data_IF_202933642139
#
_entry.id   IF_202933642139
#
_cell.length_a   1.000
_cell.length_b   1.000
_cell.length_c   1.000
_cell.angle_alpha   90.00
_cell.angle_beta   90.00
_cell.angle_gamma   90.00
#
_symmetry.space_group_name_H-M   'P 1'
#
loop_
_entity.id
_entity.type
_entity.pdbx_description
1 polymer ?
#
# COMPACT_ATOMS: atom_id res chain seq x y z
N UNK A 1 31.56 -41.16 7.93
CA UNK A 1 31.49 -40.42 6.69
C UNK A 1 29.71 -40.54 6.40
N UNK A 2 28.60 -41.91 6.07
CA UNK A 2 27.21 -41.82 5.82
C UNK A 2 26.51 -40.64 7.03
N UNK A 3 26.51 -40.89 8.26
CA UNK A 3 26.25 -39.72 8.99
C UNK A 3 26.36 -37.97 8.74
N UNK A 4 27.10 -37.70 8.33
CA UNK A 4 27.46 -36.20 7.88
C UNK A 4 26.91 -36.24 6.45
N UNK A 5 26.76 -37.07 5.71
CA UNK A 5 25.77 -37.01 4.45
C UNK A 5 24.06 -36.81 4.40
N UNK A 6 23.85 -37.54 5.43
CA UNK A 6 22.07 -37.31 6.05
C UNK A 6 22.12 -35.95 6.51
N UNK A 7 23.10 -35.70 7.24
CA UNK A 7 22.82 -33.99 8.36
C UNK A 7 23.02 -33.01 7.46
N UNK A 8 23.53 -32.82 6.18
CA UNK A 8 23.43 -32.47 5.04
C UNK A 8 22.37 -32.42 3.85
N UNK A 9 21.81 -33.36 3.42
CA UNK A 9 20.89 -33.69 2.71
C UNK A 9 20.09 -33.43 3.56
N UNK A 10 19.24 -33.50 4.96
CA UNK A 10 18.12 -33.22 5.37
C UNK A 10 18.28 -31.46 5.55
N UNK A 11 19.48 -30.81 5.66
CA UNK A 11 19.53 -29.47 5.37
C UNK A 11 19.97 -28.56 4.36
N UNK A 12 19.59 -29.21 3.14
CA UNK A 12 19.34 -28.90 2.23
C UNK A 12 18.00 -28.94 1.79
N UNK A 13 17.35 -29.81 2.06
CA UNK A 13 15.79 -30.14 1.71
C UNK A 13 15.39 -29.01 2.66
N UNK A 14 15.27 -28.99 3.94
CA UNK A 14 14.73 -28.05 4.98
C UNK A 14 15.06 -26.31 4.24
N UNK A 15 16.00 -25.78 3.64
CA UNK A 15 16.41 -24.97 3.18
C UNK A 15 15.71 -24.66 1.49
N UNK A 16 15.34 -25.91 1.00
CA UNK A 16 14.79 -25.99 -0.26
C UNK A 16 13.08 -25.81 -0.21
N UNK A 17 12.78 -25.92 0.84
CA UNK A 17 11.24 -26.11 1.29
C UNK A 17 10.91 -24.56 1.83
N UNK A 18 11.60 -24.38 2.62
CA UNK A 18 11.57 -22.73 2.77
C UNK A 18 11.66 -21.74 1.85
N UNK A 19 12.10 -22.12 0.90
CA UNK A 19 12.81 -20.95 -0.39
C UNK A 19 11.31 -20.91 -1.11
N UNK A 20 10.78 -22.18 -1.18
CA UNK A 20 9.65 -22.53 -1.91
C UNK A 20 8.14 -21.89 -1.74
N UNK A 21 8.01 -22.03 0.06
CA UNK A 21 7.67 -21.64 0.78
C UNK A 21 7.21 -19.68 0.72
N UNK A 22 8.30 -19.24 0.57
CA UNK A 22 8.54 -17.81 0.87
C UNK A 22 8.30 -17.40 -0.64
N UNK A 23 8.37 -17.92 -1.70
CA UNK A 23 7.83 -17.82 -2.80
C UNK A 23 6.78 -18.07 -3.01
N UNK A 24 5.77 -18.82 -2.44
CA UNK A 24 4.27 -19.13 -2.34
C UNK A 24 3.92 -17.65 -1.57
N UNK A 25 4.50 -17.41 -0.33
CA UNK A 25 4.42 -16.36 0.80
C UNK A 25 4.32 -15.23 0.32
N UNK A 26 5.20 -14.55 -0.77
CA UNK A 26 5.08 -13.37 -1.26
C UNK A 26 4.28 -13.20 -2.17
N UNK A 27 4.38 -14.07 -3.20
CA UNK A 27 3.28 -14.15 -4.32
C UNK A 27 1.65 -14.15 -3.75
N UNK A 28 1.52 -14.55 -2.71
CA UNK A 28 0.39 -13.95 -2.22
C UNK A 28 0.16 -12.88 -1.24
N UNK A 29 1.27 -12.42 -1.04
CA UNK A 29 1.13 -10.54 -0.34
C UNK A 29 1.02 -9.88 -1.59
N UNK A 30 1.54 -10.04 -2.77
CA UNK A 30 1.13 -9.44 -4.32
C UNK A 30 0.12 -9.54 -4.84
N UNK A 31 -0.58 -10.72 -4.59
CA UNK A 31 -1.87 -11.07 -5.00
C UNK A 31 -2.95 -10.66 -4.67
N UNK A 32 -2.71 -10.60 -3.28
CA UNK A 32 -3.83 -10.02 -2.34
C UNK A 32 -3.55 -8.46 -2.90
N UNK A 33 -2.61 -7.84 -2.33
CA UNK A 33 -2.38 -6.22 -3.24
C UNK A 33 -2.64 -5.66 -4.13
N UNK A 34 -2.84 -6.60 -5.18
CA UNK A 34 -2.84 -6.36 -6.69
C UNK A 34 -4.64 -6.40 -6.86
N UNK A 35 -5.48 -7.29 -5.76
CA UNK A 35 -6.78 -7.40 -5.99
C UNK A 35 -7.28 -5.99 -5.66
N UNK A 36 -6.35 -5.93 -3.98
CA UNK A 36 -6.92 -4.23 -3.50
C UNK A 36 -7.23 -3.30 -4.40
N UNK A 37 -5.32 -2.93 -5.03
CA UNK A 37 -5.17 -2.29 -6.29
C UNK A 37 -6.63 -1.99 -7.13
N UNK A 38 -6.94 -2.75 -8.00
CA UNK A 38 -7.68 -3.12 -8.79
C UNK A 38 -9.44 -2.81 -7.73
N UNK A 39 -9.26 -3.22 -6.87
CA UNK A 39 -10.69 -2.99 -6.29
C UNK A 39 -10.87 -1.56 -5.44
N UNK A 40 -9.81 -0.98 -5.63
CA UNK A 40 -9.59 0.45 -5.03
C UNK A 40 -9.58 1.50 -7.04
N UNK A 41 -9.03 1.39 -7.56
CA UNK A 41 -9.16 1.65 -8.91
C UNK A 41 -10.76 1.65 -9.47
N UNK A 42 -11.16 0.37 -9.21
CA UNK A 42 -12.51 0.61 -9.85
C UNK A 42 -14.02 0.99 -8.84
N UNK A 43 -13.76 0.72 -7.92
CA UNK A 43 -14.63 2.05 -6.60
C UNK A 43 -14.42 3.50 -7.01
N UNK A 44 -13.09 3.83 -6.92
CA UNK A 44 -12.78 5.31 -7.49
C UNK A 44 -13.79 5.49 -8.46
N UNK A 45 -13.47 5.22 -9.65
CA UNK A 45 -13.74 5.31 -10.99
C UNK A 45 -15.65 5.07 -11.03
N UNK A 46 -15.95 3.87 -10.46
CA UNK A 46 -17.59 4.04 -10.45
C UNK A 46 -17.95 5.27 -9.73
N UNK A 47 -17.33 5.32 -8.12
CA UNK A 47 -18.24 6.38 -7.64
C UNK A 47 -17.72 8.18 -8.43
N UNK A 48 -16.69 8.01 -9.03
CA UNK A 48 -17.06 9.37 -9.54
C UNK A 48 -17.73 9.55 -10.94
N UNK A 49 -18.11 8.84 -11.44
CA UNK A 49 -18.98 8.55 -12.62
C UNK A 49 -20.85 7.94 -11.73
N UNK A 50 -20.75 8.07 -10.58
CA UNK A 50 -21.89 8.26 -10.06
C UNK A 50 -22.30 9.67 -9.65
N UNK A 51 -21.10 10.18 -9.04
CA UNK A 51 -21.01 11.60 -8.54
C UNK A 51 -21.21 12.65 -9.45
N UNK A 52 -20.83 12.19 -10.89
CA UNK A 52 -21.03 13.60 -11.94
C UNK A 52 -22.17 13.57 -12.88
N UNK A 53 -23.02 14.14 -13.25
CA UNK A 53 -23.79 14.16 -14.40
C UNK A 53 -23.31 13.80 -15.65
N UNK A 54 -23.72 13.90 -16.71
CA UNK A 54 -23.60 13.96 -17.94
C UNK A 54 -23.25 15.41 -18.50
N UNK A 55 -23.61 16.04 -17.88
CA UNK A 55 -23.49 17.43 -18.16
C UNK A 55 -22.41 18.11 -17.16
N UNK A 56 -21.42 17.66 -16.43
CA UNK A 56 -20.45 17.81 -15.78
C UNK A 56 -20.52 18.76 -14.61
N UNK A 57 -22.03 18.43 -13.98
CA UNK A 57 -22.21 18.82 -12.46
C UNK A 57 -22.39 17.85 -11.42
N UNK A 58 -22.18 18.42 -10.22
CA UNK A 58 -22.24 17.23 -9.27
C UNK A 58 -23.43 16.61 -9.26
N UNK A 59 -23.64 15.13 -9.03
CA UNK A 59 -25.23 14.32 -8.51
C UNK A 59 -25.69 14.45 -7.49
N UNK A 60 -26.59 14.26 -6.75
CA UNK A 60 -26.82 14.53 -5.14
C UNK A 60 -26.27 13.45 -4.34
N UNK A 61 -25.90 12.65 -4.71
CA UNK A 61 -24.78 11.37 -4.53
C UNK A 61 -23.46 12.72 -4.65
N UNK A 62 -22.90 13.46 -5.29
CA UNK A 62 -21.44 13.81 -5.25
C UNK A 62 -21.43 14.96 -4.79
N UNK A 63 -22.47 15.61 -4.34
CA UNK A 63 -23.00 16.71 -3.23
C UNK A 63 -22.33 15.96 -2.22
N UNK A 64 -23.29 14.99 -2.12
CA UNK A 64 -23.26 14.49 -0.35
C UNK A 64 -21.57 14.06 -0.23
N UNK A 65 -20.79 13.41 -1.34
CA UNK A 65 -19.73 12.99 -1.18
C UNK A 65 -18.96 14.06 -0.64
N UNK A 66 -18.09 15.06 -1.57
CA UNK A 66 -17.72 16.18 -2.17
C UNK A 66 -17.78 17.58 -1.34
N UNK A 67 -19.00 17.99 -1.06
CA UNK A 67 -19.51 18.87 -0.83
C UNK A 67 -19.71 18.90 0.61
N UNK A 68 -20.70 17.97 1.03
CA UNK A 68 -20.94 18.18 2.64
C UNK A 68 -19.73 17.51 3.41
N UNK A 69 -20.24 17.56 5.04
CA UNK A 69 -19.26 17.30 5.66
C UNK A 69 -18.66 16.11 6.07
N UNK A 70 -19.96 15.54 5.08
CA UNK A 70 -19.11 13.70 5.20
C UNK A 70 -17.93 13.30 4.35
N UNK A 71 -17.39 14.50 3.34
CA UNK A 71 -16.35 14.62 3.07
C UNK A 71 -14.75 14.40 3.72
N UNK A 72 -14.74 14.82 4.84
CA UNK A 72 -14.15 14.81 6.41
C UNK A 72 -14.04 13.45 6.51
N UNK A 73 -15.11 12.73 6.99
CA UNK A 73 -15.35 11.16 7.30
C UNK A 73 -14.86 10.30 6.13
N UNK A 74 -15.24 10.56 5.16
CA UNK A 74 -14.96 9.71 4.34
C UNK A 74 -13.07 10.02 3.72
N UNK A 75 -12.32 11.08 4.02
CA UNK A 75 -11.19 11.46 3.17
C UNK A 75 -10.22 11.06 4.90
N UNK A 76 -10.80 10.30 5.92
CA UNK A 76 -9.85 9.81 7.21
C UNK A 76 -10.62 8.38 7.50
N UNK A 77 -11.29 7.82 7.21
CA UNK A 77 -11.75 6.64 6.54
C UNK A 77 -10.73 5.82 6.70
N UNK A 78 -9.71 5.54 5.61
CA UNK A 78 -8.96 5.12 5.58
C UNK A 78 -8.08 4.68 6.47
N UNK A 79 -7.43 5.99 7.32
CA UNK A 79 -6.55 6.67 8.21
C UNK A 79 -7.60 5.26 9.63
N UNK A 80 -8.36 5.48 9.81
CA UNK A 80 -9.27 4.90 11.14
C UNK A 80 -9.07 3.52 10.66
N UNK A 81 -9.23 2.98 9.85
CA UNK A 81 -9.47 1.61 9.38
C UNK A 81 -7.93 0.83 9.51
N UNK A 82 -7.04 1.74 9.12
CA UNK A 82 -5.63 1.12 9.43
C UNK A 82 -5.50 1.00 10.55
N UNK A 83 -5.89 1.62 11.80
CA UNK A 83 -5.56 1.97 13.01
C UNK A 83 -6.67 0.37 13.78
N UNK A 84 -7.91 0.54 12.96
CA UNK A 84 -8.90 -0.43 13.29
C UNK A 84 -8.44 -2.01 13.21
N UNK A 85 -7.78 -2.25 11.76
CA UNK A 85 -7.10 -3.15 11.82
C UNK A 85 -6.04 -3.94 12.61
N UNK A 86 -5.24 -2.92 12.97
CA UNK A 86 -4.31 -3.34 14.01
C UNK A 86 -4.72 -3.80 15.48
N UNK A 87 -5.39 -3.33 15.38
CA UNK A 87 -6.30 -3.39 17.06
C UNK A 87 -6.97 -4.59 16.96
N UNK A 88 -7.52 -5.40 15.70
CA UNK A 88 -8.45 -6.63 15.15
C UNK A 88 -8.13 -7.82 15.02
N UNK A 89 -6.68 -7.36 14.16
CA UNK A 89 -6.53 -8.46 13.56
C UNK A 89 -5.55 -9.89 14.42
N UNK A 90 -5.18 -9.80 15.70
CA UNK A 90 -5.08 -10.93 16.29
C UNK A 90 -6.15 -11.75 17.08
N UNK A 91 -7.43 -11.26 16.93
CA UNK A 91 -8.78 -11.35 17.46
C UNK A 91 -9.59 -12.02 16.56
N UNK A 92 -9.00 -11.92 14.85
CA UNK A 92 -10.04 -12.18 13.56
C UNK A 92 -9.38 -13.08 13.02
N UNK A 93 -9.65 -13.78 12.12
CA UNK A 93 -9.39 -14.90 11.50
C UNK A 93 -8.92 -14.52 10.40
N UNK A 94 -7.96 -15.15 9.70
CA UNK A 94 -6.98 -14.53 8.16
C UNK A 94 -7.85 -14.63 7.09
N UNK A 95 -9.19 -15.16 6.74
CA UNK A 95 -10.24 -14.66 6.05
C UNK A 95 -11.33 -13.32 6.65
N UNK A 96 -11.34 -13.13 7.97
CA UNK A 96 -11.95 -11.76 8.39
C UNK A 96 -10.91 -10.65 7.85
N UNK A 97 -9.71 -11.34 8.37
CA UNK A 97 -8.67 -9.91 8.01
C UNK A 97 -8.40 -9.74 5.98
N UNK A 98 -8.76 -10.86 5.53
CA UNK A 98 -8.46 -10.88 4.41
C UNK A 98 -9.86 -9.58 3.60
N UNK A 99 -11.31 -9.96 4.43
CA UNK A 99 -12.33 -9.32 4.46
C UNK A 99 -12.37 -7.86 4.05
N UNK A 100 -11.78 -7.71 5.77
CA UNK A 100 -11.50 -6.03 6.21
C UNK A 100 -10.45 -5.61 4.96
N UNK A 101 -9.61 -5.97 4.80
CA UNK A 101 -8.57 -5.76 3.49
C UNK A 101 -9.35 -5.18 2.48
N UNK A 102 -10.01 -6.03 2.32
CA UNK A 102 -11.02 -5.65 0.44
C UNK A 102 -11.92 -4.69 0.79
N UNK A 103 -12.47 -4.42 1.92
CA UNK A 103 -13.02 -3.44 2.64
C UNK A 103 -12.76 -1.97 2.76
N UNK A 104 -11.64 -2.26 3.41
CA UNK A 104 -10.42 -0.77 3.14
C UNK A 104 -10.16 -0.39 2.21
N UNK A 105 -10.03 -1.78 1.00
CA UNK A 105 -10.08 -1.04 -0.55
C UNK A 105 -10.93 -0.32 -1.46
N UNK A 106 -12.26 -0.97 -0.76
CA UNK A 106 -13.19 -0.29 -1.67
C UNK A 106 -13.38 1.21 -0.81
N UNK A 107 -12.98 1.48 0.20
CA UNK A 107 -13.36 2.62 1.18
C UNK A 107 -12.31 3.73 0.78
N UNK A 108 -10.93 2.83 0.39
CA UNK A 108 -9.87 3.77 -0.05
C UNK A 108 -10.62 4.53 -1.33
N UNK A 109 -10.86 4.03 -2.47
CA UNK A 109 -11.14 3.90 -4.00
C UNK A 109 -12.64 5.50 -3.52
N UNK A 110 -13.24 5.18 -2.42
CA UNK A 110 -14.02 6.03 -2.55
C UNK A 110 -13.23 7.55 -1.86
N UNK A 111 -12.18 7.29 -0.79
CA UNK A 111 -11.79 8.83 -0.32
C UNK A 111 -10.98 9.11 -1.44
N UNK A 112 -10.10 8.34 -2.64
CA UNK A 112 -9.62 8.84 -3.86
C UNK A 112 -10.24 9.46 -5.42
N UNK A 113 -11.49 8.99 -4.92
CA UNK A 113 -12.42 9.22 -6.06
C UNK A 113 -12.32 10.50 -7.10
N UNK A 114 -11.97 11.67 -5.95
CA UNK A 114 -12.34 12.66 -6.20
C UNK A 114 -11.05 13.29 -7.56
N UNK A 115 -10.03 12.29 -7.21
CA UNK A 115 -8.88 12.73 -8.43
C UNK A 115 -9.50 13.03 -9.77
N UNK A 116 -10.47 12.07 -9.91
CA UNK A 116 -11.22 11.90 -11.14
C UNK A 116 -11.89 12.97 -11.61
N UNK A 117 -12.08 14.22 -10.72
CA UNK A 117 -12.62 15.30 -11.08
C UNK A 117 -11.36 16.68 -11.07
N UNK A 118 -10.33 16.28 -10.91
CA UNK A 118 -9.16 16.97 -10.89
C UNK A 118 -7.95 16.91 -11.31
N UNK A 119 -7.80 15.44 -12.12
CA UNK A 119 -6.49 15.04 -13.34
C UNK A 119 -7.68 14.64 -14.49
N UNK A 120 -7.20 14.79 -15.21
CA UNK A 120 -7.52 13.60 -16.35
C UNK A 120 -7.39 12.01 -16.30
N UNK A 121 -7.88 11.60 -16.85
CA UNK A 121 -7.96 10.28 -17.10
C UNK A 121 -6.84 9.44 -17.80
N UNK A 122 -6.49 10.15 -18.50
CA UNK A 122 -4.91 10.02 -19.00
C UNK A 122 -3.63 10.04 -18.24
N UNK A 123 -3.68 11.15 -17.10
CA UNK A 123 -3.10 11.45 -16.09
C UNK A 123 -2.82 10.28 -15.14
N UNK A 124 -4.27 9.71 -14.98
CA UNK A 124 -4.13 8.90 -13.92
C UNK A 124 -3.73 7.53 -14.05
N UNK A 125 -3.89 7.24 -15.06
CA UNK A 125 -3.69 5.89 -16.14
C UNK A 125 -2.28 5.80 -16.03
N UNK A 126 -1.76 7.09 -16.66
CA UNK A 126 -0.17 6.81 -16.74
C UNK A 126 0.76 6.86 -15.65
N UNK A 127 0.15 7.67 -14.91
CA UNK A 127 0.92 7.83 -13.44
C UNK A 127 0.74 6.56 -12.22
N UNK A 128 -0.42 5.96 -12.96
CA UNK A 128 -0.54 4.23 -11.80
C UNK A 128 0.67 3.28 -12.59
N UNK A 129 0.27 2.93 -13.99
CA UNK A 129 1.45 2.58 -14.78
C UNK A 129 3.15 3.05 -14.34
N UNK A 130 3.33 4.20 -14.28
CA UNK A 130 4.59 4.48 -13.71
C UNK A 130 5.14 4.23 -12.39
N UNK A 131 4.09 4.30 -11.41
CA UNK A 131 3.69 3.79 -10.11
C UNK A 131 4.30 2.83 -10.46
N UNK A 132 3.64 1.49 -11.06
CA UNK A 132 3.61 0.17 -11.15
C UNK A 132 4.68 -0.36 -11.53
N UNK A 133 5.51 0.57 -12.34
CA UNK A 133 7.00 -0.01 -12.81
C UNK A 133 7.94 0.34 -11.55
N UNK A 134 7.48 1.36 -11.32
CA UNK A 134 8.95 1.81 -9.71
C UNK A 134 8.67 1.39 -8.77
N UNK A 135 7.44 0.55 -8.32
CA UNK A 135 7.04 -0.04 -7.21
C UNK A 135 7.51 -1.44 -7.59
N UNK A 136 7.75 -1.77 -8.51
CA UNK A 136 8.00 -3.57 -9.14
C UNK A 136 9.31 -3.34 -8.94
N UNK A 137 10.16 -2.54 -9.51
CA UNK A 137 11.34 -2.33 -9.38
C UNK A 137 11.87 -2.50 -8.02
N UNK A 138 11.20 -1.46 -7.36
CA UNK A 138 12.35 -1.20 -6.09
C UNK A 138 11.75 -2.37 -4.84
N UNK A 139 10.68 -3.26 -5.15
CA UNK A 139 10.19 -3.89 -4.65
C UNK A 139 10.99 -5.02 -4.69
N UNK A 140 11.38 -5.60 -6.43
CA UNK A 140 12.33 -6.46 -6.89
C UNK A 140 14.20 -6.53 -6.43
N UNK A 141 14.05 -5.28 -6.07
CA UNK A 141 15.23 -5.09 -5.25
C UNK A 141 14.81 -5.28 -4.20
N UNK A 142 14.47 -4.39 -3.31
CA UNK A 142 14.07 -4.93 -1.99
C UNK A 142 14.34 -6.71 -1.14
N UNK A 143 13.51 -7.35 -1.98
CA UNK A 143 13.42 -8.67 -1.81
C UNK A 143 14.64 -9.54 -2.46
N UNK A 144 15.40 -8.72 -3.64
CA UNK A 144 16.46 -9.67 -4.21
C UNK A 144 18.56 -9.01 -3.36
N UNK A 145 17.84 -7.81 -2.58
CA UNK A 145 19.12 -7.11 -2.12
C UNK A 145 19.66 -8.01 -0.79
N UNK A 146 21.19 -8.04 -0.58
CA UNK A 146 21.85 -8.97 0.27
C UNK A 146 22.31 -7.77 1.58
N UNK A 147 21.96 -6.34 1.29
CA UNK A 147 22.09 -5.53 2.05
C UNK A 147 21.20 -5.28 3.37
N UNK A 148 21.17 -5.42 4.67
CA UNK A 148 20.92 -5.33 5.79
C UNK A 148 20.07 -3.88 5.50
N UNK A 149 18.56 -3.65 5.28
CA UNK A 149 18.02 -1.99 4.86
C UNK A 149 16.98 -1.91 6.57
N UNK A 150 17.07 -3.30 7.34
CA UNK A 150 16.25 -3.04 8.52
C UNK A 150 16.10 -2.08 8.82
N UNK A 151 17.48 -1.20 9.29
CA UNK A 151 17.78 0.41 10.01
C UNK A 151 17.16 1.44 9.16
N UNK A 152 16.43 1.58 7.86
CA UNK A 152 16.21 2.19 7.55
C UNK A 152 14.80 2.26 8.09
N UNK A 153 14.14 1.18 8.84
CA UNK A 153 12.23 1.67 9.05
C UNK A 153 12.07 3.14 10.25
N UNK A 154 13.31 3.07 11.35
CA UNK A 154 13.13 4.35 12.32
C UNK A 154 13.03 5.78 10.97
N UNK A 155 13.75 6.25 10.46
CA UNK A 155 14.17 6.68 9.18
C UNK A 155 13.05 7.04 7.90
N UNK A 156 12.64 6.34 8.05
CA UNK A 156 11.58 6.62 7.17
C UNK A 156 10.20 6.75 7.93
N UNK A 157 9.82 6.17 9.12
CA UNK A 157 8.70 6.21 9.52
C UNK A 157 8.88 8.07 10.10
N UNK A 158 9.87 7.98 10.87
CA UNK A 158 10.18 9.67 11.43
C UNK A 158 9.86 10.76 9.90
N UNK A 159 10.38 10.49 8.50
CA UNK A 159 10.14 10.92 7.30
C UNK A 159 8.64 11.09 7.24
N UNK A 160 7.64 9.77 7.38
CA UNK A 160 6.28 10.17 6.83
C UNK A 160 5.67 10.65 8.03
N UNK A 161 6.13 10.30 9.48
CA UNK A 161 5.67 11.91 10.22
C UNK A 161 6.07 13.16 10.05
N UNK A 162 6.84 13.49 9.01
CA UNK A 162 7.92 14.98 8.86
C UNK A 162 6.42 14.80 8.04
N UNK A 163 6.20 14.30 6.90
CA UNK A 163 5.49 14.51 6.13
C UNK A 163 3.92 15.16 6.14
N UNK A 164 3.40 13.91 6.89
CA UNK A 164 2.09 14.82 7.51
C UNK A 164 2.36 15.78 7.94
N UNK A 165 3.18 16.59 9.16
CA UNK A 165 3.04 17.84 9.75
C UNK A 165 3.15 18.53 8.80
N UNK A 166 4.03 18.89 7.22
CA UNK A 166 4.17 19.15 6.78
C UNK A 166 3.24 19.52 5.63
N UNK A 167 2.30 18.66 5.30
CA UNK A 167 1.06 18.43 4.78
C UNK A 167 -0.11 19.40 5.68
N UNK A 168 -0.02 19.04 6.88
CA UNK A 168 -0.80 19.78 7.80
C UNK A 168 -0.87 21.47 7.54
N UNK A 169 0.63 21.92 7.91
CA UNK A 169 0.90 23.10 8.41
C UNK A 169 0.67 23.95 6.85
N UNK A 170 1.02 22.70 5.23
CA UNK A 170 0.59 23.59 4.32
C UNK A 170 -0.82 23.69 3.84
N UNK A 171 -1.80 23.42 4.95
CA UNK A 171 -3.40 23.80 4.73
C UNK A 171 -3.44 24.90 5.12
N UNK A 172 -2.51 25.37 6.24
CA UNK A 172 -2.65 26.95 6.34
C UNK A 172 -1.82 27.97 5.63
N UNK A 173 -0.90 28.02 5.14
CA UNK A 173 0.24 27.96 4.36
C UNK A 173 -0.52 28.19 2.44
N UNK A 174 -1.02 27.28 2.31
CA UNK A 174 -1.22 27.41 1.07
C UNK A 174 -0.12 27.85 -0.12
N UNK A 175 0.99 27.51 0.36
CA UNK A 175 1.87 27.25 -0.18
C UNK A 175 2.71 26.33 -1.51
N UNK A 176 2.67 26.74 -2.96
CA UNK A 176 3.07 25.57 -4.03
C UNK A 176 3.95 25.37 -3.71
N UNK A 177 5.16 25.43 -3.30
CA UNK A 177 6.65 25.41 -2.84
C UNK A 177 6.69 24.14 -1.90
N UNK A 178 5.94 24.65 -0.65
CA UNK A 178 5.94 23.31 0.49
C UNK A 178 5.05 22.31 -0.78
N UNK A 179 3.85 22.03 -1.19
CA UNK A 179 3.13 21.16 -1.93
C UNK A 179 3.97 20.37 -2.68
N UNK A 180 4.74 21.06 -3.50
CA UNK A 180 6.12 20.40 -4.44
C UNK A 180 6.83 19.54 -3.48
N UNK A 181 7.66 20.31 -2.78
CA UNK A 181 8.39 19.88 -1.83
C UNK A 181 8.36 18.51 -1.02
N UNK A 182 6.76 18.63 -0.32
CA UNK A 182 6.06 17.68 0.19
C UNK A 182 5.79 16.33 -0.88
N UNK A 183 5.18 16.66 -2.31
CA UNK A 183 5.57 15.37 -3.47
C UNK A 183 6.60 14.59 -3.18
N UNK A 184 7.68 15.38 -3.52
CA UNK A 184 8.92 15.00 -3.61
C UNK A 184 10.05 14.43 -2.89
N UNK A 185 9.42 14.82 -1.53
CA UNK A 185 10.05 13.63 -0.44
C UNK A 185 9.15 12.54 0.12
N UNK A 186 7.82 13.08 -0.75
CA UNK A 186 7.02 11.73 -0.45
C UNK A 186 7.20 10.58 -1.29
N UNK A 187 7.47 11.02 -2.50
CA UNK A 187 8.25 9.84 -3.63
C UNK A 187 9.40 9.25 -3.22
N UNK A 188 10.34 10.09 -2.18
CA UNK A 188 11.45 9.10 -2.24
C UNK A 188 11.18 8.61 -0.92
N UNK A 189 10.56 8.55 -0.03
CA UNK A 189 10.39 8.29 1.35
C UNK A 189 9.24 6.62 1.29
N UNK A 190 8.22 7.21 0.00
CA UNK A 190 7.63 5.62 -0.21
C UNK A 190 8.20 4.90 -0.71
N UNK A 191 9.30 5.27 -1.97
CA UNK A 191 9.92 4.10 -2.79
C UNK A 191 11.05 3.29 -1.67
N UNK A 192 11.49 4.71 -1.24
CA UNK A 192 12.23 3.79 0.12
C UNK A 192 11.70 2.81 1.05
N UNK A 193 10.58 3.00 1.92
CA UNK A 193 9.45 2.26 2.02
C UNK A 193 9.59 1.06 1.70
N UNK A 194 8.82 1.24 0.20
CA UNK A 194 8.64 0.41 -0.63
C UNK A 194 9.25 -1.07 -0.70
N UNK A 195 10.88 -0.55 -0.79
CA UNK A 195 11.87 -1.44 -0.74
C UNK A 195 11.99 -2.14 0.82
N UNK A 196 12.31 -1.23 1.70
CA UNK A 196 12.36 -1.74 3.11
C UNK A 196 10.65 -2.58 3.42
N UNK A 197 9.78 -2.35 3.32
CA UNK A 197 8.98 -3.35 3.66
C UNK A 197 8.86 -4.53 2.84
N UNK A 198 9.02 -4.88 1.70
CA UNK A 198 9.32 -5.61 0.93
C UNK A 198 10.66 -6.78 1.58
N UNK A 199 11.64 -6.06 1.93
CA UNK A 199 12.72 -6.87 2.57
C UNK A 199 12.13 -7.21 4.01
N UNK A 200 11.22 -6.22 4.79
CA UNK A 200 10.50 -6.71 6.26
C UNK A 200 9.83 -8.30 5.94
N UNK A 201 8.81 -7.95 5.20
CA UNK A 201 7.85 -9.15 4.80
C UNK A 201 8.32 -10.42 4.82
N UNK A 202 9.72 -10.77 3.69
CA UNK A 202 10.90 -11.78 3.52
C UNK A 202 11.11 -12.14 5.02
N UNK A 203 11.57 -11.12 5.89
CA UNK A 203 12.18 -11.45 6.95
C UNK A 203 11.62 -12.27 8.08
N UNK A 204 10.42 -11.65 8.41
CA UNK A 204 9.30 -12.01 8.83
C UNK A 204 9.31 -13.59 8.60
N UNK A 205 8.89 -13.16 7.28
CA UNK A 205 8.50 -14.61 7.16
C UNK A 205 9.56 -16.19 7.46
N UNK A 206 11.21 -15.84 7.27
CA UNK A 206 11.82 -16.54 7.55
C UNK A 206 11.77 -16.60 8.88
N UNK A 207 11.73 -15.70 9.79
CA UNK A 207 11.84 -15.49 10.88
C UNK A 207 10.46 -17.35 11.82
N UNK A 208 9.88 -16.93 11.28
CA UNK A 208 8.38 -17.74 11.56
C UNK A 208 8.16 -18.86 10.82
N UNK A 209 8.65 -18.79 9.60
CA UNK A 209 9.03 -20.18 9.35
C UNK A 209 9.06 -21.25 9.80
N UNK A 210 9.93 -21.04 10.80
CA UNK A 210 9.92 -22.09 11.86
C UNK A 210 8.94 -23.14 12.71
N UNK A 211 8.36 -22.12 13.20
CA UNK A 211 6.93 -22.21 13.77
C UNK A 211 5.22 -23.04 12.80
N UNK A 212 5.64 -22.76 11.76
CA UNK A 212 4.51 -23.35 11.09
C UNK A 212 3.60 -22.78 11.59
N UNK A 213 2.61 -22.28 11.91
CA UNK A 213 1.53 -21.61 11.90
C UNK A 213 0.93 -20.98 11.06
N UNK A 214 -0.01 -22.04 10.13
CA UNK A 214 -1.04 -21.16 8.95
C UNK A 214 -1.58 -20.40 9.25
N UNK A 215 -2.04 -20.21 10.67
CA UNK A 215 -2.90 -19.01 10.55
C UNK A 215 -1.97 -17.98 10.61
N UNK A 216 -1.31 -17.51 11.52
CA UNK A 216 -0.59 -16.66 11.65
C UNK A 216 0.24 -16.44 9.55
N UNK A 217 0.34 -17.34 8.92
CA UNK A 217 0.86 -17.25 7.69
C UNK A 217 -0.02 -16.50 6.89
N UNK A 218 -1.40 -16.98 7.16
CA UNK A 218 -2.44 -16.48 6.37
C UNK A 218 -2.61 -15.12 6.71
N UNK A 219 -2.02 -14.38 7.81
CA UNK A 219 -3.03 -12.85 8.44
C UNK A 219 -1.74 -12.27 8.25
N UNK A 220 -0.07 -12.72 8.22
CA UNK A 220 1.12 -12.36 7.76
C UNK A 220 1.00 -11.68 6.24
N UNK A 221 0.51 -12.67 5.33
CA UNK A 221 0.27 -12.06 4.01
C UNK A 221 -0.71 -10.78 3.66
N UNK A 222 -1.51 -10.79 4.19
CA UNK A 222 -2.48 -9.92 4.28
C UNK A 222 -2.18 -8.39 4.60
N UNK A 223 -1.47 -8.80 6.50
CA UNK A 223 -0.54 -7.51 6.74
C UNK A 223 0.79 -6.71 5.42
N UNK A 224 1.25 -7.77 5.22
CA UNK A 224 2.64 -7.26 4.15
C UNK A 224 1.63 -6.53 3.24
N UNK A 225 0.38 -7.81 2.18
CA UNK A 225 0.03 -7.12 1.50
C UNK A 225 -0.87 -5.61 1.82
N UNK A 226 -1.50 -5.01 2.81
CA UNK A 226 -1.76 -3.47 3.22
C UNK A 226 -0.73 -2.65 3.15
N UNK A 227 0.81 -2.90 3.98
CA UNK A 227 1.36 -2.15 4.07
C UNK A 227 2.57 -1.78 2.52
N UNK A 228 2.37 -2.93 1.83
CA UNK A 228 2.72 -2.68 -0.14
C UNK A 228 1.46 -1.65 -0.36
N UNK A 229 0.45 -2.18 -0.60
CA UNK A 229 -0.86 -1.65 -1.07
C UNK A 229 -0.74 0.22 -0.32
N UNK A 230 -0.62 0.70 0.98
CA UNK A 230 0.03 1.85 1.51
C UNK A 230 0.68 2.53 0.83
N UNK A 231 2.09 1.75 0.84
CA UNK A 231 3.05 2.18 -0.12
C UNK A 231 2.92 2.83 -1.47
N UNK A 232 2.07 1.74 -2.22
CA UNK A 232 1.78 1.76 -3.63
C UNK A 232 0.94 3.23 -3.66
N UNK A 233 -0.11 3.05 -3.16
CA UNK A 233 -1.08 4.33 -2.96
C UNK A 233 -0.47 5.46 -2.85
N UNK A 234 0.35 5.73 -1.76
CA UNK A 234 0.68 7.07 -1.25
C UNK A 234 1.83 7.22 -2.31
N UNK A 235 2.68 6.33 -2.92
CA UNK A 235 3.48 6.80 -4.29
C UNK A 235 3.25 7.09 -5.53
N UNK A 236 1.78 6.24 -5.49
CA UNK A 236 0.98 6.82 -6.81
C UNK A 236 0.00 8.42 -6.76
N UNK A 237 -0.22 8.55 -5.33
CA UNK A 237 -0.88 9.95 -4.68
C UNK A 237 0.62 10.88 -5.28
N UNK A 238 1.38 10.46 -4.92
CA UNK A 238 2.29 12.21 -5.29
C UNK A 238 3.00 12.05 -6.30
N UNK A 239 3.16 10.64 -7.12
CA UNK A 239 3.67 10.83 -8.35
C UNK A 239 2.47 11.80 -9.39
N UNK A 240 1.07 11.27 -8.47
CA UNK A 240 -0.31 11.95 -9.81
C UNK A 240 -0.24 13.87 -9.42
N UNK A 241 0.22 14.35 -8.02
CA UNK A 241 0.70 15.65 -7.82
C UNK A 241 0.99 16.12 -8.45
N UNK A 242 2.48 15.52 -8.78
CA UNK A 242 3.93 15.91 -9.22
C UNK A 242 3.62 15.91 -11.27
N UNK A 243 3.21 14.28 -11.77
CA UNK A 243 2.65 14.83 -12.82
C UNK A 243 1.69 14.85 -13.54
N UNK A 244 0.81 14.86 -12.50
CA UNK A 244 -0.73 14.88 -13.68
C UNK A 244 -0.96 16.34 -14.17
N UNK A 245 -2.07 15.71 -15.43
CA UNK A 245 -2.34 17.43 -15.76
C UNK A 245 -3.91 17.29 -15.21
N UNK A 246 -3.74 18.95 -14.48
CA UNK A 246 -5.49 19.26 -14.22
C UNK A 246 -5.77 20.15 -15.32
N UNK A 247 -7.56 19.28 -15.30
CA UNK A 247 -8.18 19.96 -15.84
C UNK A 247 -9.10 21.81 -15.67
#
# INVERSE_FOLDING_TARGET
MAEQQTIRAGTHTRAAGIDEGLRAHMNKVYGIMSVGMLITGAAAWAISGLAVTPTGELSPLGVAIYASPLKWLIMFAPLIMVFAFGAVINRISAAGAQLFFYTFAVLMGLSISSIFLVFTGFSIVQTFLATAVAFAALSLWGYTTKKDISGWGSFLIMGVVGLIVASIVNIFLGSPAIAFAVSVLGVLIFAGLTAYDTQRIKAEYIEHARSMDQEWLGKSAIMGALSLYLDFINLFMFLLSFMGQRE
#
